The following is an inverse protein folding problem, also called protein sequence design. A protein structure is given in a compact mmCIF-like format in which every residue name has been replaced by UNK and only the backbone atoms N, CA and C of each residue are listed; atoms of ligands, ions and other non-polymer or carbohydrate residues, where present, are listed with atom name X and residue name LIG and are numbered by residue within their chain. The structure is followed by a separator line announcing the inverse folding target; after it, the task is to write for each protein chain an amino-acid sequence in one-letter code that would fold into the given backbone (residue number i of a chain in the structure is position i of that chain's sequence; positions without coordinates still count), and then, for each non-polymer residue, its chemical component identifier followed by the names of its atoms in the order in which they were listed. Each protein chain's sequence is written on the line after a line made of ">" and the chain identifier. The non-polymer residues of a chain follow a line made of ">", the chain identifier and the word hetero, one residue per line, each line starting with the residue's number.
data_IF_825172879653
#
_entry.id   IF_825172879653
#
_cell.length_a   1.000
_cell.length_b   1.000
_cell.length_c   1.000
_cell.angle_alpha   90.00
_cell.angle_beta   90.00
_cell.angle_gamma   90.00
#
_symmetry.space_group_name_H-M   'P 1'
#
loop_
_entity.id
_entity.type
_entity.pdbx_description
1 polymer ?
#
# COMPACT_ATOMS: atom_id res chain seq x y z
N UNK A 1 30.82 -21.84 21.14
CA UNK A 1 29.86 -21.15 20.92
C UNK A 1 28.51 -21.29 20.49
N UNK A 2 28.15 -20.98 21.74
CA UNK A 2 26.45 -20.72 21.71
C UNK A 2 25.81 -20.25 21.02
N UNK A 3 25.27 -20.85 20.36
CA UNK A 3 23.85 -20.27 18.93
C UNK A 3 22.75 -19.67 19.95
N UNK A 4 22.67 -18.24 19.64
CA UNK A 4 21.63 -17.59 20.54
C UNK A 4 20.66 -18.18 19.67
N UNK A 5 19.36 -18.58 20.09
CA UNK A 5 18.19 -18.53 19.45
C UNK A 5 17.52 -17.21 19.65
N UNK A 6 16.93 -16.19 19.07
CA UNK A 6 16.13 -15.42 18.54
C UNK A 6 15.25 -16.13 18.76
N UNK A 7 14.05 -16.42 19.68
CA UNK A 7 12.76 -16.39 19.50
C UNK A 7 12.07 -15.50 19.23
N UNK A 8 11.77 -15.30 17.71
CA UNK A 8 10.92 -14.75 16.65
C UNK A 8 9.77 -15.03 17.65
N UNK A 9 9.67 -13.55 17.99
CA UNK A 9 7.77 -13.73 18.83
C UNK A 9 6.91 -14.05 17.56
N UNK A 10 6.29 -15.02 17.29
CA UNK A 10 5.33 -14.88 16.63
C UNK A 10 3.84 -13.76 16.90
N UNK A 11 3.82 -13.11 15.87
CA UNK A 11 2.41 -12.26 16.04
C UNK A 11 2.24 -10.87 16.87
N UNK A 12 2.96 -9.93 16.33
CA UNK A 12 2.19 -8.90 17.09
C UNK A 12 2.96 -7.07 16.02
N UNK A 13 2.74 -7.23 14.56
CA UNK A 13 2.47 -6.49 13.82
C UNK A 13 1.16 -6.01 13.38
N UNK A 14 1.28 -4.76 13.13
CA UNK A 14 -0.19 -4.06 13.03
C UNK A 14 -0.70 -4.79 11.46
N UNK A 15 -1.93 -5.20 11.63
CA UNK A 15 -3.20 -5.81 10.41
C UNK A 15 -3.21 -5.08 9.17
N UNK A 16 -2.68 -6.14 7.95
CA UNK A 16 -2.67 -4.90 6.63
C UNK A 16 -3.64 -4.15 6.72
N UNK A 17 -4.03 -2.76 5.94
CA UNK A 17 -5.37 -2.40 5.83
C UNK A 17 -5.96 -3.48 4.84
N UNK A 18 -7.38 -3.51 4.04
CA UNK A 18 -7.83 -4.28 3.54
C UNK A 18 -7.09 -4.14 2.09
N UNK A 19 -7.19 -2.94 1.78
CA UNK A 19 -7.10 -1.90 0.52
C UNK A 19 -5.46 -1.91 0.18
N UNK A 20 -4.67 -2.71 1.18
CA UNK A 20 -3.01 -2.33 1.22
C UNK A 20 -2.53 -2.30 -0.17
N UNK A 21 -3.07 -3.20 -0.82
CA UNK A 21 -2.45 -3.71 -2.49
C UNK A 21 -2.64 -2.13 -3.16
N UNK A 22 -3.61 -1.38 -3.34
CA UNK A 22 -4.11 -0.78 -4.25
C UNK A 22 -3.50 0.50 -3.70
N UNK A 23 -2.65 0.64 -2.75
CA UNK A 23 -1.50 1.48 -1.97
C UNK A 23 -0.27 1.49 -2.82
N UNK A 24 0.03 0.20 -2.86
CA UNK A 24 1.20 -0.09 -3.21
C UNK A 24 1.56 -0.09 -4.89
N UNK A 25 0.39 0.05 -5.90
CA UNK A 25 -0.34 0.18 -6.84
C UNK A 25 -0.35 1.81 -7.46
N UNK A 26 -0.07 2.58 -5.97
CA UNK A 26 0.22 4.08 -6.45
C UNK A 26 1.55 4.92 -5.98
N UNK A 27 2.47 3.75 -4.98
CA UNK A 27 3.41 4.03 -4.84
C UNK A 27 4.68 4.30 -6.10
N UNK A 28 5.51 5.30 -5.87
CA UNK A 28 6.48 5.23 -7.12
C UNK A 28 7.27 4.02 -6.63
N UNK A 29 7.69 3.85 -7.97
CA UNK A 29 8.44 2.40 -8.45
C UNK A 29 9.45 2.01 -7.76
N UNK A 30 10.15 2.86 -7.11
CA UNK A 30 11.13 2.73 -6.25
C UNK A 30 10.61 2.12 -5.00
N UNK A 31 9.39 2.90 -4.39
CA UNK A 31 9.36 2.79 -3.11
C UNK A 31 8.52 1.05 -3.14
N UNK A 32 7.85 0.88 -4.55
CA UNK A 32 7.07 -0.70 -4.71
C UNK A 32 8.17 -1.44 -4.66
N UNK A 33 9.94 -1.36 -5.75
CA UNK A 33 10.81 -2.05 -5.53
C UNK A 33 10.99 -2.58 -4.26
N UNK A 34 11.27 -1.80 -3.50
CA UNK A 34 12.06 -1.63 -2.14
C UNK A 34 11.05 -2.47 -1.13
N UNK A 35 9.78 -2.58 -1.52
CA UNK A 35 8.36 -3.24 -1.02
C UNK A 35 8.47 -4.32 -1.33
N UNK A 36 8.79 -4.88 -2.88
CA UNK A 36 8.67 -6.46 -2.94
C UNK A 36 10.52 -7.04 -2.72
N UNK A 37 11.50 -6.46 -2.37
CA UNK A 37 12.70 -6.77 -2.28
C UNK A 37 12.74 -7.30 -1.20
N UNK A 38 12.05 -6.67 0.25
CA UNK A 38 12.30 -6.19 1.57
C UNK A 38 11.23 -7.92 1.80
N UNK A 39 9.96 -7.76 1.19
CA UNK A 39 8.75 -9.16 1.52
C UNK A 39 10.05 -10.03 0.63
N UNK A 40 10.36 -10.58 -0.16
CA UNK A 40 11.24 -11.52 -0.66
C UNK A 40 12.58 -11.53 0.41
N UNK A 41 13.20 -10.54 0.59
CA UNK A 41 14.36 -10.97 1.46
C UNK A 41 13.88 -11.74 3.15
N UNK A 42 12.70 -11.08 3.55
CA UNK A 42 11.96 -11.72 4.89
C UNK A 42 11.72 -13.21 4.63
N UNK A 43 11.22 -13.51 3.41
CA UNK A 43 10.54 -14.80 2.90
C UNK A 43 11.67 -16.07 3.10
N UNK A 44 12.78 -15.40 2.31
CA UNK A 44 13.68 -16.48 1.81
C UNK A 44 14.77 -16.36 2.82
N UNK A 45 15.12 -15.28 3.28
CA UNK A 45 16.28 -15.16 4.48
C UNK A 45 16.15 -15.37 5.78
N UNK A 46 14.39 -14.80 5.76
CA UNK A 46 14.29 -14.26 7.31
C UNK A 46 13.12 -15.95 7.68
N UNK A 47 13.04 -16.89 6.58
CA UNK A 47 11.91 -17.70 6.62
C UNK A 47 10.28 -17.78 7.07
N UNK A 48 9.84 -16.72 6.91
CA UNK A 48 8.40 -16.12 7.22
C UNK A 48 7.95 -16.45 5.81
N UNK A 49 6.55 -16.94 6.38
CA UNK A 49 5.30 -17.01 5.28
C UNK A 49 5.15 -15.67 4.49
N UNK A 50 4.81 -15.87 2.67
CA UNK A 50 5.14 -14.84 2.24
C UNK A 50 4.21 -13.53 3.02
N UNK A 51 2.63 -14.05 3.22
CA UNK A 51 1.47 -13.50 3.98
C UNK A 51 2.37 -12.73 5.40
N UNK A 52 3.39 -13.16 5.70
CA UNK A 52 4.21 -12.16 7.25
C UNK A 52 5.33 -11.42 6.59
N UNK A 53 5.64 -12.20 5.69
CA UNK A 53 6.90 -11.20 5.21
C UNK A 53 6.19 -10.12 4.36
N UNK A 54 5.52 -9.73 3.37
CA UNK A 54 4.73 -9.02 2.95
C UNK A 54 4.08 -7.77 3.84
N UNK A 55 3.94 -8.36 5.38
CA UNK A 55 3.40 -7.62 6.29
C UNK A 55 4.10 -6.91 6.74
N UNK A 56 5.52 -7.44 7.48
CA UNK A 56 6.37 -6.94 8.02
C UNK A 56 7.28 -5.70 7.14
N UNK A 57 7.24 -6.36 5.47
CA UNK A 57 7.95 -5.20 4.47
C UNK A 57 6.95 -3.93 4.23
N UNK A 58 5.69 -3.79 4.42
CA UNK A 58 4.92 -2.97 4.44
C UNK A 58 5.14 -1.84 5.58
N UNK A 59 5.36 -2.66 6.77
CA UNK A 59 5.74 -1.83 8.08
C UNK A 59 6.87 -0.85 7.90
N UNK A 60 8.05 -1.84 7.24
CA UNK A 60 9.02 -0.99 7.52
C UNK A 60 9.45 -0.32 5.79
N UNK A 61 8.83 -0.25 4.87
CA UNK A 61 8.80 0.73 4.05
C UNK A 61 7.78 1.55 3.94
N UNK A 62 6.59 1.38 4.18
CA UNK A 62 5.69 2.38 4.40
C UNK A 62 4.94 3.21 5.77
N UNK A 63 4.74 2.35 6.48
CA UNK A 63 4.41 2.79 7.84
C UNK A 63 5.31 3.63 9.00
N UNK A 64 6.52 3.14 8.40
CA UNK A 64 8.07 4.01 9.10
C UNK A 64 9.05 4.74 8.33
N UNK A 65 8.20 4.83 7.32
CA UNK A 65 9.16 5.55 5.59
C UNK A 65 7.74 7.14 5.55
N UNK A 66 8.65 8.29 6.40
CA UNK A 66 8.07 9.60 6.31
C UNK A 66 7.30 9.74 5.16
N UNK A 67 8.56 9.60 4.40
CA UNK A 67 8.55 9.78 2.62
C UNK A 67 6.77 9.45 1.79
N UNK A 68 6.72 8.02 1.82
CA UNK A 68 6.49 7.15 1.30
C UNK A 68 5.04 7.79 1.64
N UNK A 69 4.45 8.00 3.14
CA UNK A 69 3.25 8.00 3.71
C UNK A 69 2.67 9.70 2.93
N UNK A 70 3.91 10.78 3.12
CA UNK A 70 3.28 11.89 2.42
C UNK A 70 3.05 11.63 0.91
N UNK A 71 3.65 10.82 0.37
CA UNK A 71 3.36 10.63 -0.93
C UNK A 71 2.05 10.01 -1.19
N UNK A 72 1.66 8.35 -0.49
CA UNK A 72 0.12 8.07 -0.51
C UNK A 72 -0.63 9.60 -0.40
N UNK A 73 -0.56 9.88 0.89
CA UNK A 73 -1.54 11.37 0.84
C UNK A 73 -1.55 12.55 0.07
N UNK A 74 -0.83 12.89 -0.61
CA UNK A 74 -0.63 13.38 -1.80
C UNK A 74 -1.28 12.93 -3.13
N UNK A 75 -0.90 11.71 -3.20
CA UNK A 75 -2.05 11.51 -4.01
C UNK A 75 -3.23 11.26 -4.03
N UNK A 76 -3.51 10.85 -2.53
CA UNK A 76 -4.78 10.94 -1.80
C UNK A 76 -5.62 12.34 -2.45
N UNK A 77 -5.05 13.51 -1.94
CA UNK A 77 -5.71 14.25 -2.40
C UNK A 77 -6.26 14.71 -3.95
N UNK A 78 -5.61 14.13 -4.48
CA UNK A 78 -6.06 14.27 -6.16
C UNK A 78 -7.01 13.08 -6.38
N UNK A 79 -7.62 12.07 -5.54
CA UNK A 79 -8.99 11.45 -5.96
C UNK A 79 -9.96 13.10 -6.92
N UNK A 80 -10.21 12.15 -7.90
CA UNK A 80 -11.11 13.16 -8.68
C UNK A 80 -12.30 13.26 -8.16
N UNK A 81 -12.99 14.47 -7.43
CA UNK A 81 -13.91 14.34 -7.03
C UNK A 81 -15.34 13.68 -7.53
N UNK A 82 -15.87 12.71 -7.30
CA UNK A 82 -16.65 11.80 -8.37
C UNK A 82 -17.96 13.12 -7.70
N UNK A 83 -18.13 14.01 -8.35
CA UNK A 83 -19.09 14.42 -8.43
C UNK A 83 -20.03 14.04 -9.49
N UNK A 84 -20.77 12.68 -9.00
CA UNK A 84 -21.85 11.77 -9.39
C UNK A 84 -23.43 12.06 -8.32
N UNK A 85 -23.42 12.97 -8.23
CA UNK A 85 -25.15 13.14 -7.86
C UNK A 85 -25.42 14.22 -8.55
N UNK A 86 -25.35 14.57 -9.52
CA UNK A 86 -27.01 15.32 -10.22
C UNK A 86 -27.09 14.54 -11.71
N UNK A 87 -28.14 13.62 -11.62
CA UNK A 87 -28.76 13.42 -12.61
C UNK A 87 -28.37 12.99 -14.05
N UNK A 88 -28.73 12.09 -14.78
CA UNK A 88 -28.81 11.59 -15.89
C UNK A 88 -30.07 12.55 -16.44
N UNK A 89 -30.07 13.83 -16.41
CA UNK A 89 -30.67 14.22 -18.06
C UNK A 89 -29.45 14.94 -19.17
N UNK A 90 -29.31 14.29 -19.73
CA UNK A 90 -28.97 14.94 -21.02
C UNK A 90 -29.97 14.56 -22.22
N UNK A 91 -30.58 14.78 -23.13
CA UNK A 91 -31.34 14.59 -24.07
C UNK A 91 -32.37 15.83 -24.08
N UNK A 92 -32.14 17.28 -25.07
CA UNK A 92 -31.83 17.19 -26.56
C UNK A 92 -31.45 18.84 -26.54
N UNK A 93 -30.51 19.39 -26.99
CA UNK A 93 -29.91 19.36 -28.48
C UNK A 93 -31.55 20.48 -29.27
N UNK A 94 -31.68 21.71 -29.70
CA UNK A 94 -32.26 22.12 -30.57
C UNK A 94 -33.30 22.94 -30.55
N UNK A 95 -32.45 24.42 -31.63
CA UNK A 95 -33.27 25.84 -32.08
C UNK A 95 -34.68 26.42 -31.08
N UNK A 96 -34.13 27.69 -31.17
CA UNK A 96 -33.94 28.55 -32.08
C UNK A 96 -35.46 28.86 -32.52
N UNK A 97 -35.43 30.62 -32.19
CA UNK A 97 -35.98 31.88 -33.05
C UNK A 97 -36.73 32.43 -32.02
#
# INVERSE_FOLDING_TARGET
>A
MARSALTLHSGGGRPLPSDWRDWLDRLPDDLRDAYEERAALIEFDGGEKRRTAERRAFECVVWRNERARRRLEAGRSQAPAAFGDACCAQVSAGAGA
#
